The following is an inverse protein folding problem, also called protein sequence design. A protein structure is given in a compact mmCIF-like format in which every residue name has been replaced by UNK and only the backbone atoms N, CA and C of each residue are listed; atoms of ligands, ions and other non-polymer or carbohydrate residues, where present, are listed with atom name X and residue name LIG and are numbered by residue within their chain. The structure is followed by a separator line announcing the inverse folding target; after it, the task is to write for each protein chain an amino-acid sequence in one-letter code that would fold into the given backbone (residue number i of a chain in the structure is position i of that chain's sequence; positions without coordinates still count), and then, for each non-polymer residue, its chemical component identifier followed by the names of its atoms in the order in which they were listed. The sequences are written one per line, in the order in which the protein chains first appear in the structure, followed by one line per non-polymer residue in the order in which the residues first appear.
data_IF_362717491299
#
_entry.id   IF_362717491299
#
_cell.length_a   1.000
_cell.length_b   1.000
_cell.length_c   1.000
_cell.angle_alpha   90.00
_cell.angle_beta   90.00
_cell.angle_gamma   90.00
#
_symmetry.space_group_name_H-M   'P 1'
#
loop_
_entity.id
_entity.type
_entity.pdbx_description
1 polymer ?
#
# COMPACT_ATOMS: atom_id res chain seq x y z
N UNK A 1 -16.07 3.41 5.99
CA UNK A 1 -15.17 3.02 5.15
C UNK A 1 -14.45 2.73 6.33
N UNK A 2 -13.88 0.93 6.24
CA UNK A 2 -12.68 0.10 7.27
C UNK A 2 -12.12 -0.90 6.09
N UNK A 3 -10.68 -0.42 5.96
CA UNK A 3 -9.54 -1.22 5.48
C UNK A 3 -8.89 -2.04 6.66
N UNK A 4 -9.08 -3.01 6.16
CA UNK A 4 -8.16 -3.65 7.31
C UNK A 4 -6.89 -4.64 6.78
N UNK A 5 -5.84 -3.93 6.82
CA UNK A 5 -4.97 -4.79 6.05
C UNK A 5 -3.77 -5.14 7.21
N UNK A 6 -3.78 -6.52 6.67
CA UNK A 6 -2.92 -7.87 7.11
C UNK A 6 -1.73 -8.06 6.94
N UNK A 7 -0.49 -7.81 7.12
CA UNK A 7 0.71 -7.86 6.01
C UNK A 7 1.93 -9.03 6.79
N UNK A 8 2.27 -9.59 6.13
CA UNK A 8 3.61 -10.64 6.37
C UNK A 8 4.72 -10.55 5.39
N UNK A 9 5.41 -9.87 5.71
CA UNK A 9 6.96 -9.99 5.24
C UNK A 9 6.95 -10.56 3.40
N UNK A 10 7.38 -9.25 2.92
CA UNK A 10 7.27 -9.79 1.25
C UNK A 10 6.67 -10.37 0.75
N UNK A 11 5.25 -9.97 0.79
CA UNK A 11 4.33 -11.01 0.79
C UNK A 11 3.07 -10.30 0.13
N UNK A 12 1.61 -11.23 -0.88
CA UNK A 12 0.92 -10.40 -0.58
C UNK A 12 0.29 -9.68 0.08
N UNK A 13 0.10 -8.19 -0.06
CA UNK A 13 -0.52 -7.40 0.61
C UNK A 13 -2.25 -7.46 0.30
N UNK A 14 -3.01 -8.13 1.12
CA UNK A 14 -4.59 -8.27 0.61
C UNK A 14 -5.24 -7.21 1.52
N UNK A 15 -6.04 -6.70 0.77
CA UNK A 15 -6.97 -5.37 1.05
C UNK A 15 -8.71 -5.08 0.80
N UNK A 16 -9.50 -4.70 1.37
CA UNK A 16 -10.77 -4.77 0.63
C UNK A 16 -10.89 -3.21 0.42
N UNK A 17 -11.64 -3.38 -0.45
CA UNK A 17 -12.02 -1.83 -1.38
C UNK A 17 -13.67 -2.17 -1.49
N UNK A 18 -14.63 -1.08 -0.53
CA UNK A 18 -15.86 -1.13 -0.57
C UNK A 18 -16.98 -0.22 -1.48
N UNK A 19 -15.56 0.83 -2.35
CA UNK A 19 -16.28 1.36 -4.00
C UNK A 19 -15.45 1.27 -4.68
N UNK A 20 -15.79 1.03 -6.25
CA UNK A 20 -15.22 1.25 -6.98
C UNK A 20 -14.26 2.21 -7.20
N UNK A 21 -13.86 2.67 -6.41
CA UNK A 21 -13.15 3.92 -6.79
C UNK A 21 -11.21 3.64 -7.02
N UNK A 22 -10.69 4.65 -7.72
CA UNK A 22 -9.24 4.32 -8.04
C UNK A 22 -8.38 4.86 -6.74
N UNK A 23 -7.51 4.02 -6.41
CA UNK A 23 -6.49 3.68 -5.28
C UNK A 23 -5.04 4.06 -5.69
N UNK A 24 -4.82 4.14 -4.87
CA UNK A 24 -3.13 4.40 -4.54
C UNK A 24 -2.28 3.55 -3.54
N UNK A 25 -1.44 3.24 -4.01
CA UNK A 25 -0.21 2.32 -2.89
C UNK A 25 0.36 2.96 -2.95
N UNK A 26 1.01 3.51 -1.19
CA UNK A 26 2.17 4.12 -1.10
C UNK A 26 2.97 3.09 0.09
N UNK A 27 3.66 3.19 -0.30
CA UNK A 27 5.31 2.24 0.61
C UNK A 27 6.21 3.55 1.54
N UNK A 28 6.05 3.40 2.17
CA UNK A 28 7.07 4.09 3.38
C UNK A 28 7.67 3.28 3.93
N UNK A 29 9.07 4.16 4.54
CA UNK A 29 10.13 3.75 5.42
C UNK A 29 9.52 3.77 6.22
N UNK A 30 9.25 2.79 7.06
CA UNK A 30 8.71 3.02 9.06
C UNK A 30 9.40 4.10 10.11
N UNK A 31 10.71 3.90 9.46
CA UNK A 31 11.30 4.97 10.22
C UNK A 31 11.61 6.66 10.12
N UNK A 32 11.49 6.58 8.55
CA UNK A 32 11.93 8.12 7.94
C UNK A 32 10.53 8.39 7.77
N UNK A 33 9.15 7.62 7.40
CA UNK A 33 8.42 8.32 7.10
C UNK A 33 8.35 8.24 5.33
N UNK A 34 9.68 8.41 4.89
CA UNK A 34 9.88 8.82 3.53
C UNK A 34 9.15 7.43 2.52
N UNK A 35 8.68 8.40 1.30
CA UNK A 35 7.84 7.55 0.24
C UNK A 35 8.61 7.12 -0.39
N UNK A 36 8.81 5.62 -0.66
CA UNK A 36 9.67 5.10 -1.50
C UNK A 36 8.93 4.34 -2.89
N UNK A 37 7.79 4.29 -2.80
CA UNK A 37 6.73 3.99 -4.00
C UNK A 37 5.56 4.50 -4.13
N UNK A 38 5.00 4.70 -5.28
CA UNK A 38 3.90 5.42 -4.91
C UNK A 38 2.97 4.94 -6.49
N UNK A 39 2.26 3.69 -6.11
CA UNK A 39 1.12 3.36 -7.68
C UNK A 39 -0.12 3.37 -7.41
N UNK A 40 -0.56 4.05 -8.67
CA UNK A 40 -1.99 4.00 -8.70
C UNK A 40 -2.64 2.68 -9.71
N UNK A 41 -3.34 2.12 -8.26
CA UNK A 41 -4.15 1.14 -9.29
C UNK A 41 -4.96 1.83 -10.08
N UNK A 42 -5.41 0.71 -10.88
CA UNK A 42 -7.16 1.15 -11.19
C UNK A 42 -7.73 -0.17 -10.99
N UNK A 43 -8.66 0.17 -9.76
CA UNK A 43 -9.59 -1.07 -9.31
C UNK A 43 -10.96 -0.46 -9.67
N UNK A 44 -11.78 -0.55 -10.80
CA UNK A 44 -12.87 -0.90 -11.10
C UNK A 44 -13.70 -1.08 -10.35
N UNK A 45 -13.80 -1.90 -9.38
CA UNK A 45 -14.57 -2.75 -8.95
C UNK A 45 -14.25 -2.59 -7.31
N UNK A 46 -15.25 -3.04 -6.22
CA UNK A 46 -15.20 -3.22 -4.88
C UNK A 46 -14.80 -4.69 -5.08
N UNK A 47 -14.50 -5.11 -3.37
CA UNK A 47 -14.33 -6.55 -2.96
C UNK A 47 -12.88 -6.83 -2.61
N UNK A 48 -12.26 -8.31 -2.43
CA UNK A 48 -10.92 -8.14 -1.82
C UNK A 48 -9.84 -8.58 -2.91
N UNK A 49 -8.96 -7.45 -2.71
CA UNK A 49 -7.74 -7.36 -3.54
C UNK A 49 -6.59 -7.36 -3.15
N UNK A 50 -5.58 -7.89 -3.63
CA UNK A 50 -4.33 -7.94 -3.67
C UNK A 50 -3.47 -7.39 -4.16
N UNK A 51 -2.39 -6.93 -3.36
CA UNK A 51 -1.13 -5.97 -4.18
C UNK A 51 0.18 -6.40 -3.57
N UNK A 52 0.92 -6.66 -4.57
CA UNK A 52 2.52 -7.81 -4.30
C UNK A 52 3.16 -6.73 -4.49
N UNK A 53 4.39 -6.44 -3.69
CA UNK A 53 5.38 -5.49 -3.70
C UNK A 53 6.48 -6.18 -3.27
N UNK A 54 7.80 -5.62 -4.97
CA UNK A 54 9.04 -6.76 -4.94
C UNK A 54 10.01 -6.11 -4.49
N UNK A 55 9.87 -5.30 -3.60
CA UNK A 55 10.82 -4.65 -2.14
C UNK A 55 11.76 -3.16 -3.53
N UNK A 56 10.97 -3.41 -4.58
CA UNK A 56 11.56 -2.46 -5.24
C UNK A 56 10.63 -0.51 -5.52
N UNK A 57 11.91 0.30 -5.74
CA UNK A 57 11.18 1.25 -6.13
C UNK A 57 10.50 1.48 -7.58
N UNK A 58 9.74 2.37 -8.00
CA UNK A 58 8.73 2.36 -9.48
C UNK A 58 10.11 2.36 -10.41
N UNK A 59 11.18 3.27 -10.09
CA UNK A 59 12.66 3.39 -10.97
C UNK A 59 13.02 1.72 -11.29
N UNK A 60 12.99 0.69 -10.49
CA UNK A 60 13.25 -0.75 -10.36
C UNK A 60 14.00 -0.72 -9.49
N UNK A 61 14.56 0.50 -8.69
CA UNK A 61 15.69 0.22 -7.64
C UNK A 61 15.66 -0.51 -6.46
N UNK A 62 15.97 -1.79 -6.08
CA UNK A 62 15.89 -2.16 -5.27
C UNK A 62 16.48 -1.58 -3.67
N UNK A 63 15.70 -1.62 -2.68
CA UNK A 63 15.75 -0.68 -1.48
C UNK A 63 16.33 -1.54 -0.72
N UNK A 64 17.51 -1.49 0.50
CA UNK A 64 17.87 -1.66 1.71
C UNK A 64 16.93 -2.51 2.24
N UNK A 65 17.54 -3.68 3.43
CA UNK A 65 17.00 -4.22 4.01
C UNK A 65 16.53 -3.34 5.22
N UNK A 66 14.84 -3.55 5.62
CA UNK A 66 14.46 -2.46 6.16
C UNK A 66 13.39 -2.89 6.54
N UNK A 67 12.31 -1.86 7.24
CA UNK A 67 10.48 -2.62 8.10
C UNK A 67 9.88 -1.01 7.01
N UNK A 68 9.43 -1.29 6.23
CA UNK A 68 8.21 -0.49 5.04
C UNK A 68 6.87 -0.95 5.48
N UNK A 69 6.15 0.25 5.36
CA UNK A 69 4.66 0.48 5.85
C UNK A 69 3.75 0.58 4.32
N UNK A 70 3.02 -0.19 3.95
CA UNK A 70 2.50 -0.33 3.14
C UNK A 70 0.88 0.40 3.65
N UNK A 71 0.57 1.81 2.67
CA UNK A 71 -0.66 2.58 2.76
C UNK A 71 -1.70 2.75 1.96
N UNK A 72 -3.02 2.78 1.62
CA UNK A 72 -3.55 2.81 0.58
C UNK A 72 -4.49 3.99 0.34
N UNK A 73 -4.17 4.59 -0.39
CA UNK A 73 -5.44 5.61 -0.55
C UNK A 73 -6.25 6.04 -1.50
N UNK A 74 -7.40 6.22 -1.31
CA UNK A 74 -8.91 6.14 -2.54
C UNK A 74 -8.51 7.82 -3.07
N UNK A 75 -8.29 7.80 -4.35
CA UNK A 75 -7.93 8.98 -5.54
C UNK A 75 -9.25 9.88 -5.21
N UNK A 76 -10.28 9.14 -4.76
CA UNK A 76 -11.06 9.85 -4.92
C UNK A 76 -12.08 10.46 -3.68
N UNK A 77 -11.38 9.95 -2.71
CA UNK A 77 -11.85 10.53 -0.80
C UNK A 77 -10.59 9.94 0.19
N UNK A 78 -9.84 11.61 -0.02
CA UNK A 78 -8.70 12.02 0.99
C UNK A 78 -8.75 10.85 2.25
N UNK A 79 -8.25 9.94 2.59
CA UNK A 79 -7.90 9.10 3.94
C UNK A 79 -6.66 8.41 3.75
N UNK A 80 -5.96 8.56 4.47
CA UNK A 80 -4.40 8.20 4.99
C UNK A 80 -4.49 6.99 6.06
N UNK A 81 -4.43 5.87 6.07
CA UNK A 81 -4.10 4.84 6.77
C UNK A 81 -2.84 4.58 7.24
N UNK A 82 -2.33 4.82 8.17
CA UNK A 82 -1.03 4.53 9.05
C UNK A 82 -1.11 3.06 9.32
N UNK A 83 -0.02 2.28 9.29
CA UNK A 83 -0.03 1.16 10.15
C UNK A 83 1.38 0.53 10.63
N UNK A 84 1.19 0.78 12.30
CA UNK A 84 2.41 0.89 13.03
C UNK A 84 2.34 -0.64 13.65
N UNK A 85 3.74 -1.09 13.53
CA UNK A 85 4.46 -2.49 14.10
C UNK A 85 4.76 -2.02 15.06
N UNK A 86 4.65 -3.04 16.46
CA UNK A 86 5.92 -2.50 17.74
C UNK A 86 7.06 -4.18 16.93
#
# INVERSE_FOLDING_TARGET
MVIDPSVSQAGNIEFTTNSADQLEVIIKKLTSGEVVYSEVLDSPSCGKKSFQWSGQTLAGQVLDDGVYVTAFRSTSGSQIVEHTEP
#
